data_IF_637520991941
#
_entry.id   IF_637520991941
#
_cell.length_a   1.000
_cell.length_b   1.000
_cell.length_c   1.000
_cell.angle_alpha   90.00
_cell.angle_beta   90.00
_cell.angle_gamma   90.00
#
_symmetry.space_group_name_H-M   'P 1'
#
loop_
_entity.id
_entity.type
_entity.pdbx_description
1 polymer ?
#
# COMPACT_ATOMS: atom_id res chain seq x y z
N UNK A 1 -15.38 -7.96 26.20
CA UNK A 1 -14.91 -7.02 25.77
C UNK A 1 -14.25 -6.92 24.39
N UNK A 2 -14.85 -6.55 23.30
CA UNK A 2 -14.41 -6.43 22.31
C UNK A 2 -12.73 -5.17 22.39
N UNK A 3 -11.96 -5.94 22.16
CA UNK A 3 -10.62 -4.52 21.59
C UNK A 3 -10.93 -3.14 20.85
N UNK A 4 -10.63 -2.18 21.38
CA UNK A 4 -10.66 -1.05 20.55
C UNK A 4 -9.32 -0.56 19.88
N UNK A 5 -9.40 -0.42 18.47
CA UNK A 5 -8.34 -0.28 17.94
C UNK A 5 -8.53 1.26 17.67
N UNK A 6 -6.94 1.96 17.88
CA UNK A 6 -6.57 3.36 17.75
C UNK A 6 -6.69 3.83 15.83
N UNK A 7 -6.19 2.81 15.46
CA UNK A 7 -5.58 3.19 13.60
C UNK A 7 -6.03 1.81 12.82
N UNK A 8 -6.75 2.47 12.04
CA UNK A 8 -7.10 0.96 10.65
C UNK A 8 -5.98 -0.03 10.52
N UNK A 9 -5.12 0.67 10.83
CA UNK A 9 -3.07 0.20 10.29
C UNK A 9 -3.08 -0.61 11.88
N UNK A 10 -3.91 -0.74 12.51
CA UNK A 10 -3.70 -1.40 13.48
C UNK A 10 -4.95 -2.95 13.31
N UNK A 11 -5.35 -3.28 12.57
CA UNK A 11 -6.39 -4.15 11.90
C UNK A 11 -4.81 -4.67 10.65
N UNK A 12 -3.85 -4.53 10.47
CA UNK A 12 -3.49 -5.14 9.17
C UNK A 12 -3.37 -6.19 9.53
N UNK A 13 -3.08 -7.17 8.99
CA UNK A 13 -2.69 -8.94 9.35
C UNK A 13 -3.65 -9.78 10.11
N UNK A 14 -3.15 -10.55 10.37
CA UNK A 14 -3.92 -11.72 11.14
C UNK A 14 -5.30 -12.30 10.42
N UNK A 15 -5.02 -11.51 9.28
CA UNK A 15 -6.23 -12.64 8.52
C UNK A 15 -6.92 -13.59 8.13
N UNK A 16 -7.88 -14.52 8.49
CA UNK A 16 -8.68 -15.72 8.89
C UNK A 16 -8.17 -16.32 7.66
N UNK A 17 -8.21 -17.69 7.64
CA UNK A 17 -7.87 -19.19 7.11
C UNK A 17 -9.35 -19.34 6.84
N UNK A 18 -9.83 -19.93 5.68
CA UNK A 18 -10.62 -20.71 5.35
C UNK A 18 -10.56 -22.09 4.53
N UNK A 19 -11.14 -22.96 4.97
CA UNK A 19 -11.39 -24.21 4.29
C UNK A 19 -12.38 -24.17 3.04
N UNK A 20 -11.71 -24.65 1.72
CA UNK A 20 -12.85 -24.75 0.93
C UNK A 20 -13.20 -26.09 0.58
N UNK A 21 -14.00 -27.03 1.51
CA UNK A 21 -14.59 -28.18 1.74
C UNK A 21 -15.02 -28.84 0.85
N UNK A 22 -15.99 -27.52 0.20
CA UNK A 22 -16.96 -28.04 -1.41
C UNK A 22 -16.29 -28.37 -2.22
N UNK A 23 -15.06 -27.65 -2.07
CA UNK A 23 -14.25 -28.05 -3.72
C UNK A 23 -13.32 -29.14 -3.30
N UNK A 24 -12.81 -29.53 -1.91
CA UNK A 24 -11.82 -30.53 -1.91
C UNK A 24 -13.31 -32.00 -2.09
N UNK A 25 -14.58 -31.94 -1.67
CA UNK A 25 -15.29 -33.03 -1.80
C UNK A 25 -15.54 -33.02 -3.34
N UNK A 26 -15.86 -31.78 -4.29
CA UNK A 26 -16.39 -31.59 -5.42
C UNK A 26 -15.26 -32.79 -6.60
N UNK A 27 -13.82 -32.15 -6.13
CA UNK A 27 -12.60 -33.12 -6.91
C UNK A 27 -12.26 -34.01 -6.38
N UNK A 28 -12.82 -34.53 -5.41
CA UNK A 28 -12.16 -35.85 -4.41
C UNK A 28 -10.75 -35.66 -4.22
N UNK A 29 -9.85 -34.90 -3.50
CA UNK A 29 -8.94 -34.48 -2.44
C UNK A 29 -8.71 -34.76 -1.41
N UNK A 30 -7.41 -35.17 -1.37
CA UNK A 30 -6.89 -36.03 -0.52
C UNK A 30 -6.02 -34.79 0.95
N UNK A 31 -6.02 -33.93 -0.12
CA UNK A 31 -5.21 -32.69 0.89
C UNK A 31 -6.79 -31.76 1.52
N UNK A 32 -6.45 -31.23 2.51
CA UNK A 32 -7.18 -29.51 2.75
C UNK A 32 -6.66 -28.69 2.32
N UNK A 33 -7.57 -27.77 1.94
CA UNK A 33 -7.13 -26.58 0.74
C UNK A 33 -7.49 -25.46 1.93
N UNK A 34 -6.39 -24.50 2.46
CA UNK A 34 -6.88 -23.39 3.35
C UNK A 34 -6.39 -22.11 2.31
N UNK A 35 -7.67 -21.28 2.46
CA UNK A 35 -7.73 -19.57 1.35
C UNK A 35 -7.20 -18.92 2.62
N UNK A 36 -6.07 -17.99 2.62
CA UNK A 36 -5.79 -16.63 3.31
C UNK A 36 -6.54 -15.94 3.00
N UNK A 37 -7.16 -15.06 3.49
CA UNK A 37 -8.14 -14.20 3.22
C UNK A 37 -7.79 -12.79 3.07
N UNK A 38 -6.94 -12.43 2.57
CA UNK A 38 -6.06 -11.15 2.23
C UNK A 38 -6.99 -9.48 2.01
N UNK A 39 -7.80 -9.67 1.97
CA UNK A 39 -9.04 -8.68 1.59
C UNK A 39 -9.74 -8.00 2.90
N UNK A 40 -9.42 -8.67 3.88
CA UNK A 40 -9.65 -8.26 5.19
C UNK A 40 -8.89 -7.31 6.23
N UNK A 41 -7.67 -7.15 4.98
CA UNK A 41 -6.84 -5.78 5.56
C UNK A 41 -7.42 -5.11 5.63
N UNK A 42 -7.19 -3.75 5.89
CA UNK A 42 -7.74 -2.42 5.90
C UNK A 42 -7.90 -1.42 4.68
N UNK A 43 -7.48 -2.11 3.65
CA UNK A 43 -7.32 -1.37 2.08
C UNK A 43 -7.86 -2.46 1.55
N UNK A 44 -7.90 -3.82 1.94
CA UNK A 44 -8.57 -4.89 0.99
C UNK A 44 -7.41 -5.81 0.44
N UNK A 45 -6.17 -5.58 0.69
CA UNK A 45 -4.79 -6.26 -0.07
C UNK A 45 -3.48 -6.91 1.08
N UNK A 46 -3.20 -7.80 0.45
CA UNK A 46 -2.00 -8.06 1.09
C UNK A 46 -0.94 -7.02 1.18
N UNK A 47 -1.16 -6.00 0.44
CA UNK A 47 -0.15 -5.14 0.05
C UNK A 47 -0.12 -3.78 1.57
N UNK A 48 -1.07 -4.23 2.00
CA UNK A 48 -0.77 -3.36 3.30
C UNK A 48 -0.07 -3.29 4.46
N UNK A 49 0.13 -5.09 4.45
CA UNK A 49 1.57 -5.35 4.98
C UNK A 49 2.41 -4.79 4.55
N UNK A 50 2.90 -5.10 3.43
CA UNK A 50 4.01 -4.74 2.68
C UNK A 50 4.07 -2.87 3.42
N UNK A 51 3.18 -2.37 2.52
CA UNK A 51 2.85 -0.74 3.53
C UNK A 51 3.39 -0.50 4.72
N UNK A 52 2.64 -1.17 5.30
CA UNK A 52 2.96 -1.11 6.99
C UNK A 52 4.38 -1.33 7.47
N UNK A 53 4.80 -2.68 6.88
CA UNK A 53 6.47 -2.96 7.13
C UNK A 53 7.24 -2.10 6.78
N UNK A 54 7.10 -1.29 5.48
CA UNK A 54 8.21 -0.15 4.86
C UNK A 54 8.14 1.01 5.65
N UNK A 55 7.26 1.49 5.99
CA UNK A 55 6.92 2.73 7.00
C UNK A 55 7.28 2.12 8.49
N UNK A 56 7.32 1.00 9.18
CA UNK A 56 7.93 0.53 10.48
C UNK A 56 9.02 0.84 10.46
N UNK A 57 9.63 -0.11 9.35
CA UNK A 57 10.95 -0.41 9.87
C UNK A 57 11.83 1.04 9.08
N UNK A 58 11.14 2.02 8.32
CA UNK A 58 12.11 2.90 8.10
C UNK A 58 12.05 4.37 9.58
N UNK A 59 10.68 4.31 10.19
CA UNK A 59 10.86 4.90 11.61
C UNK A 59 11.81 3.91 12.28
N UNK A 60 11.97 2.92 12.58
CA UNK A 60 12.33 1.76 13.24
C UNK A 60 14.26 2.35 13.48
N UNK A 61 14.76 2.78 11.70
CA UNK A 61 15.74 3.07 11.13
C UNK A 61 16.17 4.30 11.44
N UNK A 62 14.98 5.37 11.23
CA UNK A 62 15.26 6.87 11.86
C UNK A 62 15.44 7.40 10.43
N UNK A 63 15.11 6.90 9.53
CA UNK A 63 15.32 7.33 7.95
C UNK A 63 13.72 7.99 7.90
N UNK A 64 12.66 8.05 8.14
CA UNK A 64 11.13 8.47 8.28
C UNK A 64 11.24 8.68 9.71
N UNK A 65 11.33 10.37 9.60
CA UNK A 65 11.38 11.51 10.71
C UNK A 65 9.41 11.83 11.29
N UNK A 66 9.24 12.26 11.82
CA UNK A 66 7.59 12.68 11.89
C UNK A 66 7.06 14.01 11.44
N UNK A 67 6.34 14.34 10.66
CA UNK A 67 6.23 15.25 9.27
C UNK A 67 6.75 15.05 7.88
N UNK A 68 7.30 13.75 7.62
CA UNK A 68 8.26 13.53 6.11
C UNK A 68 7.55 12.94 5.12
N UNK A 69 8.17 13.26 4.06
CA UNK A 69 7.18 13.13 2.79
C UNK A 69 7.74 11.83 2.58
N UNK A 70 6.41 10.49 2.17
CA UNK A 70 6.98 9.49 1.59
C UNK A 70 6.13 9.48 0.14
N UNK A 71 7.31 9.26 -0.45
CA UNK A 71 6.95 9.16 -2.10
C UNK A 71 7.36 7.81 -2.56
N UNK A 72 6.34 7.34 -3.84
CA UNK A 72 6.32 6.06 -4.20
C UNK A 72 5.78 6.03 -5.76
N UNK A 73 6.96 5.74 -6.24
CA UNK A 73 6.17 4.96 -8.22
C UNK A 73 5.50 3.83 -7.82
N UNK A 74 4.19 3.87 -8.10
CA UNK A 74 3.64 2.69 -7.71
C UNK A 74 2.02 2.89 -8.71
N UNK A 75 1.63 1.71 -9.59
CA UNK A 75 0.60 1.25 -10.37
C UNK A 75 -0.46 0.49 -9.63
N UNK A 76 0.06 0.25 -8.69
CA UNK A 76 -0.68 -0.44 -7.83
C UNK A 76 -1.38 -0.75 -5.87
N UNK A 77 -1.40 -1.59 -5.31
CA UNK A 77 -2.19 -1.86 -4.06
C UNK A 77 -1.48 -1.78 -3.60
N UNK A 78 0.09 -1.32 -3.74
CA UNK A 78 1.25 -0.74 -2.80
C UNK A 78 0.99 0.77 -2.64
N UNK A 79 0.91 1.26 -3.67
CA UNK A 79 0.34 3.21 -3.45
C UNK A 79 -1.36 3.55 -2.70
N UNK A 80 -2.44 2.55 -2.84
CA UNK A 80 -3.48 2.26 -1.74
C UNK A 80 -2.44 2.02 -0.16
N UNK A 81 -2.37 1.04 -0.11
CA UNK A 81 -1.58 0.70 0.75
C UNK A 81 -0.78 1.57 1.96
N UNK A 82 0.39 2.06 1.03
CA UNK A 82 1.16 3.56 1.42
C UNK A 82 0.60 4.56 1.80
N UNK A 83 -0.85 5.40 1.00
CA UNK A 83 -1.42 6.20 1.14
C UNK A 83 -2.44 5.85 2.44
N UNK A 84 -3.01 4.91 2.21
CA UNK A 84 -3.88 4.55 4.11
C UNK A 84 -3.26 4.92 5.00
N UNK A 85 -2.21 4.39 5.26
CA UNK A 85 -1.05 3.87 6.36
C UNK A 85 -0.18 5.31 6.68
N UNK A 86 0.24 5.67 5.80
CA UNK A 86 1.30 6.94 5.79
C UNK A 86 0.23 8.35 6.25
N UNK A 87 -0.70 8.71 5.45
CA UNK A 87 -1.64 9.40 6.07
C UNK A 87 -2.13 9.26 7.25
N UNK A 88 -2.53 8.12 7.64
CA UNK A 88 -3.04 7.80 9.40
C UNK A 88 -1.73 7.80 10.50
N UNK A 89 -1.14 7.78 9.94
CA UNK A 89 0.13 8.07 10.67
C UNK A 89 0.94 9.60 10.96
N UNK A 90 0.46 10.68 9.48
CA UNK A 90 0.95 12.02 9.68
C UNK A 90 1.65 12.23 8.37
N UNK A 91 1.94 11.64 8.05
CA UNK A 91 2.90 11.78 7.02
C UNK A 91 2.55 12.11 5.45
N UNK A 92 2.75 13.45 4.97
CA UNK A 92 2.53 13.30 3.20
C UNK A 92 3.03 12.64 2.60
N UNK A 93 2.20 12.01 1.96
CA UNK A 93 2.05 10.97 0.62
C UNK A 93 2.04 11.34 -0.68
N UNK A 94 2.97 10.82 -1.19
CA UNK A 94 2.97 11.13 -2.44
C UNK A 94 3.24 9.87 -3.92
N UNK A 95 1.83 9.48 -4.80
CA UNK A 95 1.97 8.25 -5.24
C UNK A 95 2.29 8.89 -6.85
N UNK A 96 3.27 8.31 -7.58
CA UNK A 96 3.92 8.62 -8.95
C UNK A 96 3.33 7.77 -9.67
N UNK A 97 2.76 7.95 -10.34
CA UNK A 97 1.94 6.69 -11.79
C UNK A 97 1.51 6.85 -12.71
N UNK A 98 1.43 6.23 -14.06
CA UNK A 98 1.71 7.07 -15.51
C UNK A 98 -0.20 7.40 -15.76
N UNK A 99 -0.56 8.11 -16.71
CA UNK A 99 -1.60 8.84 -16.68
C UNK A 99 -2.36 7.57 -17.08
N UNK A 100 -2.33 6.79 -17.91
CA UNK A 100 -2.63 5.45 -18.48
C UNK A 100 -3.29 4.59 -16.81
N UNK A 101 -3.21 4.95 -15.65
CA UNK A 101 -3.96 4.09 -14.81
C UNK A 101 -5.42 4.41 -14.75
N UNK A 102 -6.03 3.71 -13.92
CA UNK A 102 -7.31 4.27 -13.99
C UNK A 102 -7.94 4.62 -13.30
N UNK A 103 -8.74 5.70 -13.05
CA UNK A 103 -9.70 7.17 -12.81
C UNK A 103 -10.34 6.36 -11.29
N UNK A 104 -10.52 4.94 -11.23
CA UNK A 104 -11.07 4.49 -9.51
C UNK A 104 -9.98 4.52 -8.96
N UNK A 105 -8.94 4.05 -9.31
CA UNK A 105 -7.34 3.93 -8.52
C UNK A 105 -6.75 4.67 -7.94
N UNK A 106 -7.01 5.89 -9.28
CA UNK A 106 -6.56 7.81 -8.60
C UNK A 106 -7.47 8.40 -7.42
N UNK A 107 -8.51 7.99 -7.75
CA UNK A 107 -10.19 8.27 -6.40
C UNK A 107 -9.63 7.27 -5.45
N UNK A 108 -9.55 6.50 -5.29
CA UNK A 108 -9.34 6.05 -3.47
C UNK A 108 -7.78 6.31 -3.52
N UNK A 109 -6.47 6.20 -3.87
CA UNK A 109 -5.59 6.80 -3.76
C UNK A 109 -5.83 8.12 -2.86
N UNK A 110 -6.41 9.24 -3.61
CA UNK A 110 -6.70 10.26 -3.51
C UNK A 110 -7.71 10.24 -1.84
N UNK A 111 -8.91 9.36 -2.10
CA UNK A 111 -9.62 9.45 -0.97
C UNK A 111 -9.17 8.94 0.51
N UNK A 112 -8.19 8.64 0.55
CA UNK A 112 -7.26 7.94 1.46
C UNK A 112 -6.16 9.21 1.61
N UNK A 113 -5.85 10.91 1.23
CA UNK A 113 -5.55 11.57 1.79
C UNK A 113 -3.65 11.82 0.86
N UNK A 114 -4.08 11.36 0.34
CA UNK A 114 -2.28 11.10 -0.64
C UNK A 114 -2.40 11.86 -1.70
N UNK A 115 -1.67 12.70 -2.15
CA UNK A 115 -1.09 13.49 -3.59
C UNK A 115 -0.76 12.40 -4.80
N UNK A 116 -1.26 12.84 -6.11
CA UNK A 116 -0.65 11.87 -7.14
C UNK A 116 -0.42 13.22 -8.02
N UNK A 117 1.00 12.07 -8.70
CA UNK A 117 1.83 13.41 -9.87
C UNK A 117 1.68 12.08 -10.83
N UNK A 118 1.02 12.45 -11.81
CA UNK A 118 0.82 11.79 -13.14
C UNK A 118 2.28 12.16 -13.79
N UNK A 119 3.04 10.42 -14.71
CA UNK A 119 3.55 10.81 -15.89
C UNK A 119 3.28 10.11 -17.16
N UNK A 120 3.82 10.82 -18.34
CA UNK A 120 3.30 10.51 -19.79
C UNK A 120 2.88 9.19 -19.17
N UNK A 121 1.68 8.62 -20.19
CA UNK A 121 1.69 7.04 -19.94
C UNK A 121 2.91 6.25 -20.88
N UNK A 122 2.99 6.91 -22.33
CA UNK A 122 4.13 5.92 -23.00
C UNK A 122 5.50 5.79 -22.40
N UNK A 123 5.93 6.46 -21.33
CA UNK A 123 6.97 6.15 -20.18
C UNK A 123 6.48 5.36 -19.07
N UNK A 124 6.07 4.87 -19.00
CA UNK A 124 5.15 3.82 -18.22
C UNK A 124 5.57 3.56 -17.14
N UNK A 125 5.85 2.93 -16.19
CA UNK A 125 6.32 2.57 -14.65
C UNK A 125 7.72 2.84 -14.62
N UNK A 126 8.83 3.21 -15.72
CA UNK A 126 10.12 3.73 -16.25
C UNK A 126 10.04 5.79 -15.89
N UNK A 127 9.16 5.56 -16.64
CA UNK A 127 8.62 7.65 -16.36
C UNK A 127 8.12 7.65 -14.86
N UNK A 128 7.67 7.20 -14.14
CA UNK A 128 6.84 7.22 -12.81
C UNK A 128 8.14 6.96 -12.06
N UNK A 129 9.17 6.05 -12.18
CA UNK A 129 10.38 5.97 -10.85
C UNK A 129 11.02 7.29 -11.32
N UNK A 130 11.63 7.63 -12.49
CA UNK A 130 12.27 8.93 -12.88
C UNK A 130 11.64 10.14 -12.53
N UNK A 131 10.78 10.31 -12.07
CA UNK A 131 9.96 11.39 -11.58
C UNK A 131 9.89 11.25 -10.24
N UNK A 132 9.83 10.57 -9.47
CA UNK A 132 9.94 9.94 -7.87
C UNK A 132 11.13 10.53 -7.49
N UNK A 133 12.19 9.84 -8.16
CA UNK A 133 13.52 10.27 -8.21
C UNK A 133 13.72 11.97 -8.13
N UNK A 134 13.37 12.67 -9.15
CA UNK A 134 13.85 14.45 -9.11
C UNK A 134 13.04 14.63 -8.03
N UNK A 135 11.56 14.41 -7.53
CA UNK A 135 10.95 14.91 -6.44
C UNK A 135 11.62 14.05 -4.98
N UNK A 136 12.29 13.50 -5.12
CA UNK A 136 13.13 12.97 -3.93
C UNK A 136 14.28 14.02 -3.85
N UNK A 137 14.41 14.50 -4.58
CA UNK A 137 15.80 15.31 -4.84
C UNK A 137 15.32 17.18 -4.25
N UNK A 138 13.79 17.44 -4.76
CA UNK A 138 13.31 18.80 -4.77
C UNK A 138 12.81 18.60 -2.62
N UNK A 139 12.43 17.77 -2.74
CA UNK A 139 11.43 17.63 -1.32
C UNK A 139 12.65 16.61 -0.38
N UNK A 140 13.42 17.96 0.32
CA UNK A 140 13.94 17.99 1.52
C UNK A 140 13.29 16.93 2.33
N UNK A 141 13.96 15.67 3.07
CA UNK A 141 13.83 15.14 3.79
C UNK A 141 12.70 13.51 3.15
N UNK A 142 12.38 13.68 1.99
CA UNK A 142 11.29 12.72 1.69
C UNK A 142 12.36 11.52 1.48
N UNK A 143 11.54 10.40 1.65
CA UNK A 143 12.18 9.26 1.35
C UNK A 143 11.35 8.66 -0.05
N UNK A 144 11.85 7.61 -1.22
CA UNK A 144 10.93 6.30 -1.72
C UNK A 144 11.06 5.69 -0.73
N UNK A 145 9.78 5.43 -1.04
CA UNK A 145 9.44 3.60 0.11
C UNK A 145 9.47 2.02 -0.45
N UNK A 146 9.59 2.55 -1.56
CA UNK A 146 10.29 0.82 -2.56
C UNK A 146 11.04 0.59 -2.97
N UNK A 147 12.17 -0.46 -3.01
CA UNK A 147 13.39 -0.79 -3.13
C UNK A 147 14.13 0.12 -4.35
#
# INVERSE_FOLDING_TARGET
MGKIYKSAADLIGNTPLVEVGHIEEKFGLKARILVKLEYFNATGSVKDRVAKAMIEDAEKKGILKPGATIIEPTSGNTGIGLAAIATAKGYRTIIVLPETMSVERRNIIKAYGAEIVLTPGYKGMTGAIAKAEELKKEIEGSMIAGP
#
